data_IF_959656256704
#
_entry.id   IF_959656256704
#
_cell.length_a   1.000
_cell.length_b   1.000
_cell.length_c   1.000
_cell.angle_alpha   90.00
_cell.angle_beta   90.00
_cell.angle_gamma   90.00
#
_symmetry.space_group_name_H-M   'P 1'
#
loop_
_entity.id
_entity.type
_entity.pdbx_description
1 polymer ?
#
# COMPACT_ATOMS: atom_id res chain seq x y z
N UNK A 1 1.02 4.78 -32.12
CA UNK A 1 1.97 5.00 -32.74
C UNK A 1 2.62 4.81 -32.07
N UNK A 2 3.68 4.09 -32.39
CA UNK A 2 5.23 3.99 -31.80
C UNK A 2 5.78 5.05 -31.51
N UNK A 3 6.36 5.94 -30.31
CA UNK A 3 7.61 6.91 -30.86
C UNK A 3 8.73 6.38 -31.24
N UNK A 4 9.33 7.36 -31.97
CA UNK A 4 11.27 6.58 -32.18
C UNK A 4 11.54 6.29 -30.91
N UNK A 5 11.47 4.61 -30.78
CA UNK A 5 12.69 3.86 -30.12
C UNK A 5 14.18 4.62 -29.95
N UNK A 6 14.93 5.69 -28.94
CA UNK A 6 15.91 5.94 -28.85
C UNK A 6 16.51 4.76 -29.07
N UNK A 7 17.24 4.07 -29.79
CA UNK A 7 18.05 2.88 -29.88
C UNK A 7 19.32 3.10 -28.83
N UNK A 8 19.31 2.15 -27.55
CA UNK A 8 20.77 2.65 -26.67
C UNK A 8 22.08 2.25 -27.57
N UNK A 9 23.06 3.25 -27.10
CA UNK A 9 23.80 3.77 -27.84
C UNK A 9 25.01 2.76 -27.32
N UNK A 10 25.74 2.40 -28.42
CA UNK A 10 26.84 1.99 -28.01
C UNK A 10 28.08 2.43 -28.22
N UNK A 11 28.73 2.76 -27.80
CA UNK A 11 30.11 3.31 -27.99
C UNK A 11 31.20 2.47 -28.06
N UNK A 12 32.57 1.98 -29.60
CA UNK A 12 32.71 0.96 -29.54
C UNK A 12 34.61 1.95 -29.72
N UNK A 13 35.31 1.66 -29.06
CA UNK A 13 36.95 2.22 -28.49
C UNK A 13 38.23 1.05 -29.04
N UNK A 14 38.67 1.26 -30.19
CA UNK A 14 39.69 0.23 -30.70
C UNK A 14 40.72 1.62 -31.85
N UNK A 15 41.85 1.14 -31.74
CA UNK A 15 42.79 2.09 -32.53
C UNK A 15 42.61 0.62 -34.25
N UNK A 16 42.81 -0.35 -34.27
CA UNK A 16 42.39 -1.01 -35.18
C UNK A 16 41.13 -0.79 -36.09
N UNK A 17 40.89 0.50 -37.12
CA UNK A 17 39.68 0.08 -37.79
C UNK A 17 39.09 -0.81 -38.09
N UNK A 18 39.86 -2.12 -38.61
CA UNK A 18 39.29 -3.22 -39.19
C UNK A 18 38.21 -4.01 -37.74
N UNK A 19 38.71 -3.59 -36.75
CA UNK A 19 37.78 -4.27 -35.55
C UNK A 19 36.38 -3.59 -35.29
N UNK A 20 37.19 -1.82 -35.32
CA UNK A 20 35.68 -1.38 -35.54
C UNK A 20 34.63 -1.33 -36.47
N UNK A 21 35.28 -2.12 -37.68
CA UNK A 21 34.07 -2.27 -38.71
C UNK A 21 33.29 -3.46 -39.10
N UNK A 22 33.97 -4.23 -37.96
CA UNK A 22 33.28 -5.68 -37.92
C UNK A 22 32.37 -5.19 -36.62
N UNK A 23 32.65 -5.25 -35.20
CA UNK A 23 31.88 -4.62 -34.63
C UNK A 23 30.32 -3.52 -34.86
N UNK A 24 30.81 -2.65 -35.52
CA UNK A 24 29.71 -2.14 -36.13
C UNK A 24 29.08 -2.55 -36.77
N UNK A 25 29.35 -3.53 -37.56
CA UNK A 25 28.62 -4.54 -38.76
C UNK A 25 27.65 -4.88 -37.34
N UNK A 26 28.42 -6.10 -36.83
CA UNK A 26 27.78 -6.56 -35.47
C UNK A 26 26.33 -5.92 -34.82
N UNK A 27 26.41 -4.73 -34.41
CA UNK A 27 25.94 -4.05 -33.62
C UNK A 27 24.82 -3.00 -33.78
N UNK A 28 24.83 -2.44 -35.40
CA UNK A 28 24.34 -1.54 -36.18
C UNK A 28 22.48 -1.85 -36.85
N UNK A 29 22.83 -3.58 -36.51
CA UNK A 29 20.96 -3.85 -36.41
C UNK A 29 20.35 -4.04 -35.17
N UNK A 30 20.54 -3.85 -33.95
CA UNK A 30 20.07 -3.43 -32.90
C UNK A 30 20.10 -1.85 -32.06
N UNK A 31 21.40 -1.42 -32.40
CA UNK A 31 22.02 -0.19 -31.68
C UNK A 31 22.45 0.93 -31.83
N UNK A 32 22.07 1.83 -31.40
CA UNK A 32 23.02 3.14 -32.40
C UNK A 32 24.55 2.86 -31.93
N UNK A 33 25.15 2.79 -32.83
CA UNK A 33 26.54 2.56 -32.90
C UNK A 33 27.57 3.56 -32.95
N UNK A 34 28.31 4.05 -32.41
CA UNK A 34 29.41 5.26 -32.47
C UNK A 34 30.84 4.61 -32.32
N UNK A 35 31.67 5.00 -32.81
CA UNK A 35 33.16 4.63 -33.30
C UNK A 35 34.65 6.08 -33.00
N UNK A 36 35.28 5.14 -31.65
CA UNK A 36 36.51 6.45 -31.37
C UNK A 36 37.75 5.23 -32.10
N UNK A 37 39.13 5.53 -31.97
CA UNK A 37 39.85 5.20 -32.52
C UNK A 37 41.16 5.57 -31.41
N UNK A 38 40.80 6.34 -30.50
CA UNK A 38 41.45 6.76 -29.33
C UNK A 38 40.78 7.07 -28.14
N UNK A 39 41.27 6.93 -26.91
CA UNK A 39 40.70 7.62 -25.60
C UNK A 39 40.19 8.39 -25.58
N UNK A 40 41.15 9.50 -25.95
CA UNK A 40 41.10 10.75 -25.99
C UNK A 40 39.41 11.06 -26.60
N UNK A 41 39.01 10.97 -28.06
CA UNK A 41 38.12 11.09 -28.69
C UNK A 41 36.70 10.32 -27.81
N UNK A 42 37.17 9.12 -27.26
CA UNK A 42 36.11 8.65 -26.26
C UNK A 42 35.64 9.07 -25.35
N UNK A 43 36.59 10.28 -24.42
CA UNK A 43 36.13 10.64 -23.06
C UNK A 43 35.34 11.64 -23.88
N UNK A 44 35.88 12.26 -25.25
CA UNK A 44 35.25 13.59 -25.76
C UNK A 44 33.78 12.88 -25.92
N UNK A 45 33.07 11.85 -26.39
CA UNK A 45 32.29 11.62 -26.77
C UNK A 45 31.18 10.95 -25.73
N UNK A 46 31.61 10.48 -24.59
CA UNK A 46 31.30 10.36 -23.63
C UNK A 46 30.15 11.56 -22.50
N UNK A 47 31.16 12.91 -22.74
CA UNK A 47 31.18 14.16 -22.43
C UNK A 47 30.08 14.65 -23.28
N UNK A 48 29.65 14.61 -24.25
CA UNK A 48 29.15 14.89 -25.13
C UNK A 48 27.58 15.29 -25.19
N UNK A 49 26.50 15.94 -25.83
CA UNK A 49 25.09 16.01 -25.00
C UNK A 49 24.58 14.73 -25.45
N UNK A 50 25.03 13.47 -26.12
CA UNK A 50 24.43 12.34 -25.81
C UNK A 50 25.52 11.72 -25.49
N UNK A 51 25.52 11.16 -24.29
CA UNK A 51 26.12 9.96 -23.84
C UNK A 51 25.80 8.44 -24.40
N UNK A 52 26.67 7.46 -24.13
CA UNK A 52 26.87 6.32 -24.57
C UNK A 52 26.29 5.41 -23.67
N UNK A 53 25.16 4.43 -23.82
CA UNK A 53 24.67 3.77 -22.50
C UNK A 53 25.64 2.84 -22.32
N UNK A 54 26.49 2.05 -23.01
CA UNK A 54 27.33 1.35 -22.50
C UNK A 54 29.01 1.61 -23.77
N UNK A 55 30.20 1.28 -23.01
CA UNK A 55 31.22 1.18 -24.18
C UNK A 55 31.76 -0.07 -24.14
N UNK A 56 31.95 -0.30 -25.66
CA UNK A 56 32.99 -1.39 -25.21
C UNK A 56 34.79 -1.12 -25.80
N UNK A 57 35.35 -1.14 -24.99
CA UNK A 57 36.44 -0.48 -25.12
C UNK A 57 37.81 -1.29 -25.36
N UNK A 58 38.87 -1.20 -26.36
CA UNK A 58 40.16 -1.84 -26.37
C UNK A 58 41.06 -1.69 -25.19
N UNK A 59 41.17 -2.42 -24.78
CA UNK A 59 42.67 -2.31 -23.32
C UNK A 59 43.75 -1.82 -23.95
N UNK A 60 44.91 -2.11 -25.14
CA UNK A 60 45.89 -2.30 -25.73
C UNK A 60 45.61 -1.04 -27.09
N UNK A 61 45.66 0.47 -27.02
CA UNK A 61 45.63 1.36 -27.34
C UNK A 61 46.84 2.62 -27.28
N UNK A 62 47.58 2.82 -28.55
CA UNK A 62 48.70 3.99 -28.36
C UNK A 62 48.25 5.24 -27.80
N UNK A 63 49.03 5.54 -27.01
CA UNK A 63 49.18 6.67 -25.84
C UNK A 63 47.95 6.58 -24.46
N UNK A 64 47.08 6.34 -24.97
CA UNK A 64 46.27 6.31 -23.25
C UNK A 64 45.57 5.19 -23.58
N UNK A 65 45.68 3.80 -22.97
CA UNK A 65 45.29 2.92 -22.50
C UNK A 65 43.80 2.28 -22.24
N UNK A 66 42.96 1.47 -22.14
CA UNK A 66 42.28 1.32 -21.78
C UNK A 66 41.43 1.29 -20.26
N UNK A 67 42.67 0.95 -19.59
CA UNK A 67 42.38 1.08 -17.91
C UNK A 67 42.44 2.20 -17.68
N UNK A 68 43.38 3.35 -18.67
CA UNK A 68 43.52 4.62 -18.06
C UNK A 68 42.20 5.53 -18.81
N UNK A 69 41.14 5.52 -19.88
CA UNK A 69 39.80 5.71 -19.89
C UNK A 69 39.26 5.06 -18.71
N UNK A 70 39.07 4.13 -18.42
CA UNK A 70 37.94 3.56 -17.87
C UNK A 70 38.12 4.18 -16.56
N UNK A 71 39.57 4.48 -15.44
CA UNK A 71 39.61 5.15 -14.37
C UNK A 71 39.14 6.33 -14.54
N UNK A 72 38.98 7.06 -15.87
CA UNK A 72 38.82 8.81 -15.97
C UNK A 72 36.82 8.25 -16.05
N UNK A 73 36.27 7.66 -16.22
CA UNK A 73 35.28 7.48 -16.63
C UNK A 73 34.68 7.33 -15.26
N UNK A 74 34.98 6.67 -14.27
CA UNK A 74 34.63 6.48 -13.41
C UNK A 74 35.02 7.31 -11.69
N UNK A 75 35.65 8.07 -12.55
CA UNK A 75 36.23 9.09 -11.85
C UNK A 75 35.29 10.24 -11.43
N UNK A 76 34.45 10.43 -12.61
CA UNK A 76 33.88 11.27 -13.03
C UNK A 76 31.96 10.87 -12.55
N UNK A 77 31.78 11.87 -11.83
CA UNK A 77 29.92 11.55 -11.84
C UNK A 77 29.09 11.39 -12.61
N UNK A 78 29.49 11.74 -13.82
CA UNK A 78 28.49 12.13 -14.94
C UNK A 78 28.40 10.73 -16.28
N UNK A 79 29.49 10.10 -15.82
CA UNK A 79 30.12 9.24 -16.64
C UNK A 79 30.12 7.91 -15.80
N UNK A 80 30.85 7.65 -14.01
CA UNK A 80 30.62 6.64 -13.75
C UNK A 80 29.89 5.20 -13.96
N UNK A 81 28.68 5.78 -13.88
CA UNK A 81 27.55 4.54 -13.99
C UNK A 81 27.44 3.94 -15.63
N UNK A 82 28.25 4.71 -16.36
CA UNK A 82 27.95 3.94 -18.02
C UNK A 82 28.83 2.45 -17.62
N UNK A 83 28.75 1.04 -18.12
CA UNK A 83 29.41 0.13 -18.26
C UNK A 83 29.96 0.22 -19.25
N UNK A 84 31.52 0.07 -18.56
CA UNK A 84 32.33 -0.21 -19.71
C UNK A 84 32.74 -1.72 -19.96
N UNK A 85 32.96 -2.63 -20.93
CA UNK A 85 32.81 -3.88 -21.16
C UNK A 85 34.41 -3.54 -21.76
N UNK A 86 35.47 -4.12 -21.45
CA UNK A 86 37.20 -4.46 -21.81
C UNK A 86 37.06 -5.34 -23.09
N UNK A 87 37.81 -4.92 -24.44
CA UNK A 87 38.37 -6.00 -24.98
C UNK A 87 39.66 -6.90 -24.81
N UNK A 88 39.96 -7.65 -24.59
CA UNK A 88 41.47 -7.84 -24.17
C UNK A 88 41.69 -8.61 -25.14
N UNK A 89 43.06 -9.38 -25.69
CA UNK A 89 43.82 -9.86 -26.04
C UNK A 89 44.86 -10.58 -24.86
N UNK A 90 44.71 -10.15 -23.60
CA UNK A 90 45.35 -10.46 -22.64
C UNK A 90 44.17 -11.49 -21.85
N UNK A 91 44.71 -12.75 -21.40
CA UNK A 91 43.96 -14.22 -20.64
C UNK A 91 45.07 -14.55 -19.41
N UNK A 92 45.87 -13.45 -18.90
CA UNK A 92 46.32 -13.89 -17.66
C UNK A 92 45.20 -13.11 -16.35
N UNK A 93 45.14 -13.46 -15.51
CA UNK A 93 44.00 -13.41 -14.23
C UNK A 93 44.70 -12.24 -13.89
N UNK A 94 45.69 -11.70 -13.61
CA UNK A 94 46.46 -10.34 -13.16
C UNK A 94 45.68 -9.16 -14.17
N UNK A 95 45.32 -9.49 -15.16
CA UNK A 95 45.00 -8.00 -16.39
C UNK A 95 43.41 -8.07 -16.16
N UNK A 96 42.37 -9.22 -15.84
CA UNK A 96 41.33 -9.47 -15.55
C UNK A 96 41.16 -8.50 -14.15
N UNK A 97 41.93 -8.71 -13.32
CA UNK A 97 42.06 -8.24 -11.83
C UNK A 97 42.12 -6.35 -12.06
N UNK A 98 42.99 -6.39 -13.20
CA UNK A 98 43.43 -5.18 -13.06
C UNK A 98 42.10 -4.15 -13.75
N UNK A 99 41.23 -4.52 -14.79
CA UNK A 99 40.17 -4.24 -14.92
C UNK A 99 39.44 -4.24 -14.19
N UNK A 100 38.69 -5.26 -13.66
CA UNK A 100 37.63 -4.98 -12.55
C UNK A 100 38.02 -3.78 -11.67
N UNK A 101 39.20 -3.76 -10.88
CA UNK A 101 39.95 -3.06 -10.67
C UNK A 101 39.66 -1.43 -10.74
N UNK A 102 39.95 -1.33 -12.02
CA UNK A 102 39.63 -0.09 -13.28
C UNK A 102 38.14 0.37 -12.77
N UNK A 103 37.20 -0.41 -12.46
CA UNK A 103 35.13 -0.51 -12.75
C UNK A 103 34.64 -0.92 -13.48
N UNK A 104 35.68 -1.72 -14.45
CA UNK A 104 34.86 -2.45 -16.00
C UNK A 104 34.25 -3.31 -15.14
N UNK A 105 32.60 -3.22 -16.10
CA UNK A 105 31.71 -4.07 -15.74
C UNK A 105 31.87 -5.93 -16.44
N UNK A 106 32.40 -5.74 -17.29
CA UNK A 106 32.86 -7.38 -17.52
C UNK A 106 34.03 -6.80 -18.91
N UNK A 107 34.57 -8.11 -19.87
CA UNK A 107 35.61 -8.23 -20.80
C UNK A 107 35.28 -9.18 -21.17
N UNK A 108 35.66 -9.23 -22.65
CA UNK A 108 35.46 -10.22 -23.91
C UNK A 108 37.12 -10.27 -24.43
N UNK A 109 37.83 -11.65 -24.80
CA UNK A 109 38.84 -12.17 -24.89
C UNK A 109 38.62 -12.08 -26.75
N UNK A 110 39.67 -11.67 -27.12
CA UNK A 110 40.10 -11.80 -28.79
C UNK A 110 40.60 -13.17 -28.78
N UNK A 111 40.37 -13.61 -30.45
CA UNK A 111 39.53 -13.21 -31.11
C UNK A 111 38.11 -12.86 -30.62
N UNK A 112 37.46 -11.81 -31.10
CA UNK A 112 35.96 -11.58 -30.92
C UNK A 112 34.83 -11.88 -31.15
N UNK A 113 34.12 -12.84 -30.40
CA UNK A 113 33.01 -13.77 -30.97
C UNK A 113 31.62 -12.85 -31.08
N UNK A 114 31.07 -12.28 -32.42
CA UNK A 114 30.23 -11.42 -32.19
C UNK A 114 28.71 -12.41 -31.38
N UNK A 115 28.44 -13.18 -31.13
CA UNK A 115 27.65 -13.40 -30.82
C UNK A 115 27.54 -13.05 -29.33
N UNK A 116 28.95 -13.84 -28.72
CA UNK A 116 29.52 -13.39 -27.29
C UNK A 116 29.37 -11.82 -26.76
N UNK A 117 29.53 -11.17 -28.04
CA UNK A 117 29.32 -9.69 -27.75
C UNK A 117 28.01 -9.19 -27.35
N UNK A 118 27.12 -9.55 -28.59
CA UNK A 118 26.37 -9.05 -28.64
C UNK A 118 25.36 -9.36 -27.15
N UNK A 119 25.22 -10.77 -27.17
CA UNK A 119 24.88 -11.29 -25.45
C UNK A 119 25.22 -10.22 -24.25
N UNK A 120 26.36 -10.06 -24.41
CA UNK A 120 27.07 -9.20 -23.20
C UNK A 120 26.19 -7.89 -23.32
N UNK A 121 26.56 -6.89 -24.27
CA UNK A 121 26.01 -5.88 -24.48
C UNK A 121 24.30 -6.21 -24.19
N UNK A 122 23.74 -7.17 -24.53
CA UNK A 122 22.11 -7.07 -23.97
C UNK A 122 21.93 -6.82 -22.75
N UNK A 123 22.84 -8.35 -22.11
CA UNK A 123 22.75 -8.33 -20.81
C UNK A 123 23.06 -7.36 -19.65
N UNK A 124 24.30 -6.18 -19.75
CA UNK A 124 24.59 -5.18 -19.29
C UNK A 124 23.47 -4.14 -19.61
N UNK A 125 22.60 -4.00 -20.89
CA UNK A 125 22.15 -2.46 -21.24
C UNK A 125 20.40 -2.70 -20.10
N UNK A 126 20.54 -4.00 -20.18
CA UNK A 126 19.12 -5.04 -19.86
C UNK A 126 19.38 -4.50 -17.71
N UNK A 127 20.37 -4.83 -17.40
CA UNK A 127 20.85 -4.48 -16.09
C UNK A 127 20.70 -3.06 -15.65
N UNK A 128 21.30 -2.11 -16.21
CA UNK A 128 21.26 -0.54 -16.60
C UNK A 128 19.99 -0.65 -16.91
N UNK A 129 19.17 -0.84 -17.33
CA UNK A 129 17.26 -0.14 -17.46
C UNK A 129 16.73 -0.63 -16.14
N UNK A 130 17.06 -2.52 -15.60
CA UNK A 130 16.29 -2.63 -14.42
C UNK A 130 16.72 -1.96 -13.19
N UNK A 131 17.95 -1.50 -12.92
CA UNK A 131 18.22 -0.47 -12.17
C UNK A 131 17.89 0.37 -11.81
N UNK A 132 18.16 1.42 -13.24
CA UNK A 132 16.79 2.42 -13.28
C UNK A 132 15.70 2.88 -12.98
N UNK A 133 14.82 1.24 -13.14
CA UNK A 133 13.59 1.04 -13.52
C UNK A 133 13.24 0.97 -11.58
N UNK A 134 14.06 0.21 -11.09
CA UNK A 134 13.73 0.21 -9.41
C UNK A 134 14.24 1.07 -9.01
N UNK A 135 15.01 2.12 -9.08
CA UNK A 135 15.18 3.44 -9.03
C UNK A 135 14.64 4.51 -8.42
N UNK A 136 13.55 4.34 -9.70
CA UNK A 136 12.39 5.29 -10.04
C UNK A 136 11.60 4.53 -9.44
N UNK A 137 11.31 3.47 -9.43
CA UNK A 137 10.12 2.43 -8.32
C UNK A 137 10.58 3.22 -6.62
N UNK A 138 11.27 2.84 -6.11
CA UNK A 138 11.81 3.19 -4.92
C UNK A 138 11.69 4.66 -4.54
N UNK A 139 11.78 5.63 -5.78
CA UNK A 139 11.61 7.13 -5.32
C UNK A 139 10.00 7.39 -5.35
N UNK A 140 9.25 6.70 -6.29
CA UNK A 140 7.71 6.70 -6.40
C UNK A 140 7.34 6.49 -4.94
N UNK A 141 7.49 5.24 -4.47
CA UNK A 141 7.29 4.80 -3.13
C UNK A 141 7.47 5.86 -1.57
N UNK A 142 8.55 6.24 -1.83
CA UNK A 142 8.75 6.90 -1.43
C UNK A 142 8.17 8.50 -0.90
N UNK A 143 8.11 8.95 -2.04
CA UNK A 143 6.94 10.11 -2.22
C UNK A 143 5.41 10.00 -1.51
N UNK A 144 5.23 8.68 -2.33
CA UNK A 144 3.79 8.14 -1.56
C UNK A 144 3.62 7.95 -0.05
N UNK A 145 4.93 7.65 0.30
CA UNK A 145 5.20 7.65 1.83
C UNK A 145 4.91 8.94 2.85
N UNK A 146 5.57 9.95 2.00
CA UNK A 146 5.72 11.10 2.74
C UNK A 146 3.95 11.61 2.20
N UNK A 147 3.70 11.91 1.30
CA UNK A 147 2.30 12.29 0.93
C UNK A 147 1.35 11.60 2.17
N UNK A 148 1.36 10.38 2.37
CA UNK A 148 0.75 9.85 3.30
C UNK A 148 1.05 10.42 4.80
N UNK A 149 2.24 10.13 5.37
CA UNK A 149 2.30 11.08 6.58
C UNK A 149 1.71 12.87 6.76
N UNK A 150 1.94 13.17 5.53
CA UNK A 150 1.23 14.60 5.52
C UNK A 150 -0.12 14.58 5.80
N UNK A 151 -0.85 13.73 4.91
CA UNK A 151 -2.37 13.67 5.26
C UNK A 151 -2.98 12.89 6.99
N UNK A 152 -1.85 12.37 7.51
CA UNK A 152 -1.69 11.99 8.68
C UNK A 152 -1.48 13.02 9.36
N UNK A 153 -0.67 13.64 9.34
CA UNK A 153 -0.44 14.74 10.50
C UNK A 153 -1.70 16.01 10.64
N UNK A 154 -2.27 16.48 9.13
CA UNK A 154 -3.29 17.71 8.96
C UNK A 154 -4.58 16.96 9.67
N UNK A 155 -4.94 15.92 9.22
CA UNK A 155 -5.72 14.89 10.40
C UNK A 155 -5.99 14.83 12.05
N UNK A 156 -4.76 15.02 12.07
CA UNK A 156 -3.94 14.09 13.66
C UNK A 156 -4.40 16.06 14.48
N UNK A 157 -3.62 16.84 14.14
CA UNK A 157 -3.21 18.05 14.51
C UNK A 157 -3.54 19.00 13.98
N UNK A 158 -3.94 19.26 13.01
CA UNK A 158 -4.85 20.62 12.32
C UNK A 158 -6.22 20.50 12.47
N UNK A 159 -6.64 19.46 12.57
CA UNK A 159 -8.23 19.27 12.10
C UNK A 159 -8.74 19.41 13.81
N UNK A 160 -8.30 19.10 14.78
CA UNK A 160 -8.69 18.36 16.10
C UNK A 160 -8.48 19.78 16.88
N UNK A 161 -7.00 20.53 16.87
CA UNK A 161 -6.47 21.92 16.95
C UNK A 161 -7.60 23.02 17.45
N UNK A 162 -8.60 23.33 16.02
CA UNK A 162 -9.30 24.42 15.95
C UNK A 162 -10.96 23.58 16.60
N UNK A 163 -10.99 22.75 17.05
CA UNK A 163 -12.42 22.25 17.33
C UNK A 163 -12.56 21.92 18.27
N UNK A 164 -11.54 21.72 19.49
CA UNK A 164 -11.80 21.75 20.87
C UNK A 164 -12.08 23.04 21.26
N UNK A 165 -12.16 23.88 21.38
CA UNK A 165 -12.25 25.81 21.15
C UNK A 165 -13.25 25.93 21.28
N UNK A 166 -13.83 25.14 20.03
CA UNK A 166 -15.63 25.26 19.75
C UNK A 166 -16.38 24.05 20.25
N UNK A 167 -15.77 23.15 20.72
CA UNK A 167 -16.21 22.28 21.63
C UNK A 167 -16.21 22.87 23.25
N UNK A 168 -15.30 23.02 23.34
CA UNK A 168 -14.59 23.59 25.06
C UNK A 168 -16.11 24.91 25.22
N UNK A 169 -15.26 25.82 24.44
CA UNK A 169 -16.31 27.18 24.63
C UNK A 169 -17.65 27.37 24.24
N UNK A 170 -18.46 26.23 23.96
CA UNK A 170 -20.25 25.93 23.49
C UNK A 170 -20.05 25.25 25.23
N UNK A 171 -19.60 24.63 25.63
CA UNK A 171 -19.82 23.68 27.20
C UNK A 171 -20.07 24.99 28.13
N UNK A 172 -18.94 25.71 27.95
CA UNK A 172 -18.74 27.11 29.02
C UNK A 172 -19.38 27.96 29.03
N UNK A 173 -20.20 28.42 27.50
CA UNK A 173 -21.04 29.37 27.55
C UNK A 173 -22.04 28.72 28.16
N UNK A 174 -22.79 27.47 27.53
CA UNK A 174 -23.72 27.28 28.39
C UNK A 174 -24.05 26.22 29.73
N UNK A 175 -22.60 26.76 30.40
CA UNK A 175 -22.89 26.55 31.88
C UNK A 175 -23.03 27.45 32.88
N UNK A 176 -22.62 29.25 31.84
CA UNK A 176 -22.99 30.24 32.66
C UNK A 176 -24.22 31.08 33.04
N UNK A 177 -25.10 30.06 32.60
CA UNK A 177 -26.43 30.02 32.99
C UNK A 177 -27.41 31.57 31.96
N UNK A 178 -26.82 32.34 31.73
CA UNK A 178 -27.24 33.30 31.34
C UNK A 178 -27.51 33.68 29.52
N UNK A 179 -28.57 32.36 29.71
CA UNK A 179 -28.35 32.25 27.95
C UNK A 179 -29.92 31.86 27.89
N UNK A 180 -30.19 32.56 26.69
CA UNK A 180 -32.04 31.72 26.38
C UNK A 180 -32.00 30.47 25.77
N UNK A 181 -33.03 30.15 26.00
CA UNK A 181 -33.62 28.47 25.54
C UNK A 181 -33.10 28.29 23.93
N UNK A 182 -33.25 29.94 23.18
CA UNK A 182 -32.88 29.71 21.88
C UNK A 182 -31.52 29.66 21.66
N UNK A 183 -30.46 30.11 22.31
CA UNK A 183 -28.75 29.63 22.72
C UNK A 183 -28.48 28.60 23.21
N UNK A 184 -29.01 28.17 24.08
CA UNK A 184 -28.87 27.16 24.54
C UNK A 184 -29.29 25.53 23.72
N UNK A 185 -30.26 25.77 22.32
CA UNK A 185 -30.36 25.30 21.36
C UNK A 185 -29.09 25.25 20.60
N UNK A 186 -28.86 26.14 20.01
CA UNK A 186 -27.66 26.46 18.95
C UNK A 186 -26.34 25.87 19.87
N UNK A 187 -25.81 26.41 21.31
CA UNK A 187 -24.51 25.77 21.40
C UNK A 187 -24.92 24.20 21.55
N UNK A 188 -26.16 23.69 21.94
CA UNK A 188 -26.11 22.02 22.07
C UNK A 188 -26.19 21.60 20.36
N UNK A 189 -26.27 22.12 19.48
CA UNK A 189 -26.12 22.07 17.72
C UNK A 189 -24.82 22.02 17.81
N UNK A 190 -23.74 23.07 18.04
CA UNK A 190 -22.35 23.22 17.79
C UNK A 190 -21.44 22.18 18.58
N UNK A 191 -21.77 22.01 19.76
CA UNK A 191 -21.26 21.13 20.22
C UNK A 191 -21.33 19.62 20.03
N UNK A 192 -22.66 19.35 19.69
CA UNK A 192 -23.08 17.75 18.72
C UNK A 192 -22.21 17.97 17.29
N UNK A 193 -22.64 18.75 16.69
CA UNK A 193 -21.25 18.84 15.86
C UNK A 193 -19.74 18.82 15.84
N UNK A 194 -19.27 19.44 16.53
CA UNK A 194 -17.90 19.45 17.24
C UNK A 194 -17.58 17.93 16.86
N UNK A 195 -18.30 17.66 18.43
CA UNK A 195 -17.95 15.78 19.12
C UNK A 195 -18.10 15.02 17.54
N UNK A 196 -19.01 14.66 16.87
CA UNK A 196 -19.58 14.47 15.33
C UNK A 196 -18.19 14.40 14.70
N UNK A 197 -17.51 15.94 14.35
CA UNK A 197 -16.55 16.06 13.65
C UNK A 197 -15.43 15.18 13.77
N UNK A 198 -14.75 15.37 15.59
CA UNK A 198 -13.97 14.39 16.12
C UNK A 198 -13.76 12.76 15.88
N UNK A 199 -15.03 12.38 16.26
CA UNK A 199 -15.20 11.30 15.80
C UNK A 199 -15.14 10.80 14.46
N UNK A 200 -15.63 11.28 13.53
CA UNK A 200 -15.21 11.22 12.39
C UNK A 200 -14.00 11.38 11.79
N UNK A 201 -12.85 11.97 12.19
CA UNK A 201 -11.50 12.20 12.12
C UNK A 201 -10.88 11.24 12.71
N UNK A 202 -10.99 10.96 14.03
CA UNK A 202 -10.62 9.52 14.75
C UNK A 202 -10.90 8.40 13.60
N UNK A 203 -12.03 8.24 13.33
CA UNK A 203 -12.29 6.83 12.63
C UNK A 203 -11.99 6.49 11.38
N UNK A 204 -11.26 8.07 10.56
CA UNK A 204 -11.15 8.40 9.50
C UNK A 204 -9.52 7.68 9.57
N UNK A 205 -8.98 8.06 10.64
CA UNK A 205 -7.15 8.51 11.15
C UNK A 205 -7.01 6.31 11.37
N UNK A 206 -8.02 5.81 12.21
CA UNK A 206 -7.97 4.38 12.58
C UNK A 206 -8.15 3.67 11.22
N UNK A 207 -9.32 4.03 10.74
CA UNK A 207 -9.29 2.89 8.85
C UNK A 207 -8.17 3.24 8.21
N UNK A 208 -7.50 4.41 7.98
CA UNK A 208 -6.41 5.08 7.17
C UNK A 208 -4.99 3.80 7.74
N UNK A 209 -4.53 3.73 9.08
CA UNK A 209 -3.77 2.68 9.83
C UNK A 209 -3.99 1.45 9.49
N UNK A 210 -5.53 1.25 10.02
CA UNK A 210 -6.08 -0.12 9.25
C UNK A 210 -5.86 -0.65 7.59
N UNK A 211 -5.94 0.18 6.76
CA UNK A 211 -5.92 -0.05 5.11
C UNK A 211 -4.62 -0.37 5.24
N UNK A 212 -3.71 0.33 5.19
CA UNK A 212 -2.17 0.64 5.27
C UNK A 212 -1.22 -0.52 5.95
N UNK A 213 -1.88 -1.26 7.20
CA UNK A 213 -1.50 -1.96 8.23
C UNK A 213 -0.65 -1.58 8.86
N UNK A 214 -0.38 0.05 9.32
CA UNK A 214 0.43 0.03 10.78
C UNK A 214 -0.74 0.28 11.82
N UNK A 215 -1.80 0.10 11.79
CA UNK A 215 -2.63 -0.35 13.05
C UNK A 215 -1.93 -1.34 14.07
N UNK A 216 -2.21 -0.98 15.34
CA UNK A 216 -0.84 -1.36 16.48
C UNK A 216 -2.49 -2.20 17.27
N UNK A 217 -2.78 -3.62 16.28
CA UNK A 217 -3.42 -4.46 17.14
C UNK A 217 -3.03 -5.19 18.22
N UNK A 218 -4.06 -5.08 19.12
CA UNK A 218 -3.61 -5.74 20.71
C UNK A 218 -4.78 -6.69 20.83
N UNK A 219 -4.62 -7.88 20.51
CA UNK A 219 -5.76 -8.99 20.80
C UNK A 219 -6.01 -9.50 22.04
N UNK A 220 -7.24 -9.09 23.14
CA UNK A 220 -7.27 -9.83 23.68
C UNK A 220 -8.81 -10.85 23.93
N UNK A 221 -9.40 -11.37 24.82
CA UNK A 221 -10.22 -12.81 25.10
C UNK A 221 -11.61 -11.50 25.07
N UNK A 222 -12.44 -11.65 24.32
CA UNK A 222 -13.68 -11.45 24.37
C UNK A 222 -14.34 -11.90 24.17
N UNK A 223 -15.91 -11.31 25.03
CA UNK A 223 -16.98 -12.30 24.83
C UNK A 223 -17.97 -11.92 23.89
N UNK A 224 -18.17 -12.37 22.72
CA UNK A 224 -18.94 -12.36 21.72
C UNK A 224 -20.48 -11.64 21.89
N UNK A 225 -21.19 -12.58 23.10
CA UNK A 225 -22.37 -12.47 23.17
C UNK A 225 -22.56 -11.25 24.10
N UNK A 226 -21.53 -10.50 24.67
CA UNK A 226 -21.54 -9.73 25.45
C UNK A 226 -21.59 -8.40 24.75
N UNK A 227 -21.26 -8.77 23.61
CA UNK A 227 -20.62 -7.28 22.70
C UNK A 227 -21.96 -7.20 21.83
N UNK A 228 -22.47 -8.07 21.31
CA UNK A 228 -23.65 -8.13 20.86
C UNK A 228 -24.73 -7.20 21.68
N UNK A 229 -24.41 -7.89 22.93
CA UNK A 229 -25.86 -7.55 23.58
C UNK A 229 -26.22 -5.74 24.00
N UNK A 230 -24.31 -5.78 24.19
CA UNK A 230 -24.58 -3.90 24.58
C UNK A 230 -24.65 -3.03 23.06
N UNK A 231 -24.05 -3.40 21.82
CA UNK A 231 -24.72 -3.00 20.32
C UNK A 231 -26.18 -2.99 20.35
N UNK A 232 -26.86 -4.33 20.90
CA UNK A 232 -28.26 -4.26 20.38
C UNK A 232 -29.12 -2.95 21.26
N UNK A 233 -28.66 -3.05 22.73
CA UNK A 233 -28.92 -2.27 23.92
C UNK A 233 -28.77 -1.06 22.75
N UNK A 234 -27.73 -0.42 22.45
CA UNK A 234 -27.29 1.17 22.28
C UNK A 234 -27.98 1.41 20.86
N UNK A 235 -28.64 0.73 19.84
CA UNK A 235 -29.34 0.45 18.83
C UNK A 235 -30.78 0.24 19.45
N UNK A 236 -31.48 0.26 20.35
CA UNK A 236 -32.80 -0.11 20.63
C UNK A 236 -33.83 1.03 20.07
N UNK A 237 -32.95 2.32 20.72
CA UNK A 237 -33.74 3.51 20.21
C UNK A 237 -34.50 3.42 18.47
N UNK A 238 -33.03 3.25 17.56
CA UNK A 238 -33.23 3.15 16.47
C UNK A 238 -34.19 2.32 16.03
N UNK A 239 -34.35 1.04 16.63
CA UNK A 239 -34.88 -0.14 16.13
C UNK A 239 -36.38 -0.02 16.42
N UNK A 240 -36.72 0.68 17.79
CA UNK A 240 -37.80 1.39 17.98
C UNK A 240 -38.88 2.05 17.40
N UNK A 241 -38.02 2.92 17.13
CA UNK A 241 -38.27 4.56 15.83
C UNK A 241 -38.61 3.87 14.42
N UNK A 242 -38.31 2.42 14.23
CA UNK A 242 -38.88 2.02 13.28
C UNK A 242 -39.79 1.10 13.28
N UNK A 243 -39.96 0.34 14.32
CA UNK A 243 -40.94 -0.68 14.79
C UNK A 243 -40.42 -1.86 14.64
N UNK A 244 -38.74 -2.33 14.33
CA UNK A 244 -38.13 -3.55 14.28
C UNK A 244 -37.97 -4.11 15.56
N UNK A 245 -38.08 -5.65 15.54
CA UNK A 245 -37.61 -6.63 16.38
C UNK A 245 -36.43 -6.82 16.11
N UNK A 246 -35.16 -6.60 17.05
CA UNK A 246 -34.22 -7.59 17.09
C UNK A 246 -33.95 -8.56 17.70
N UNK A 247 -33.24 -9.49 17.57
CA UNK A 247 -33.54 -10.87 18.16
C UNK A 247 -32.17 -11.92 18.15
N UNK A 248 -31.65 -11.73 19.22
CA UNK A 248 -30.41 -12.77 19.38
C UNK A 248 -30.05 -13.90 20.08
N UNK A 249 -29.61 -14.73 19.37
CA UNK A 249 -29.53 -16.29 19.28
C UNK A 249 -27.86 -16.79 19.80
N UNK A 250 -28.19 -18.08 20.52
CA UNK A 250 -26.63 -18.38 20.71
C UNK A 250 -25.96 -18.13 21.66
N UNK A 251 -25.06 -19.07 21.59
CA UNK A 251 -24.19 -19.29 22.99
C UNK A 251 -22.72 -18.21 23.29
N UNK A 252 -22.17 -18.28 24.70
CA UNK A 252 -21.13 -17.59 25.22
C UNK A 252 -19.84 -18.55 24.17
N UNK A 253 -19.71 -17.10 23.24
CA UNK A 253 -18.64 -17.64 22.43
C UNK A 253 -17.34 -16.67 22.65
N UNK A 254 -15.65 -17.17 23.63
CA UNK A 254 -15.08 -16.12 23.35
C UNK A 254 -14.08 -16.29 22.30
N UNK A 255 -13.92 -15.17 21.73
CA UNK A 255 -12.92 -14.81 20.55
C UNK A 255 -12.01 -13.93 21.00
N UNK A 256 -10.84 -14.21 19.96
CA UNK A 256 -9.63 -13.39 19.87
C UNK A 256 -10.23 -12.17 19.11
N UNK A 257 -9.31 -11.04 19.85
CA UNK A 257 -10.13 -9.23 19.46
C UNK A 257 -9.42 -8.24 20.17
N UNK A 258 -9.99 -6.82 19.39
CA UNK A 258 -9.97 -5.47 20.42
C UNK A 258 -11.61 -5.77 20.76
N UNK A 259 -12.07 -5.69 21.79
CA UNK A 259 -13.48 -5.19 21.92
C UNK A 259 -13.86 -4.01 21.89
N UNK A 260 -12.91 -2.84 21.41
CA UNK A 260 -13.75 -1.50 20.85
C UNK A 260 -13.98 -1.79 19.02
N UNK A 261 -12.51 -2.66 18.54
CA UNK A 261 -13.02 -2.54 17.26
C UNK A 261 -14.02 -3.61 17.25
N UNK A 262 -14.20 -4.83 17.86
CA UNK A 262 -15.85 -5.74 17.27
C UNK A 262 -16.86 -5.02 17.81
N UNK A 263 -16.83 -3.92 18.70
CA UNK A 263 -18.04 -3.43 19.00
C UNK A 263 -18.40 -2.51 17.84
N UNK A 264 -17.50 -1.20 17.14
CA UNK A 264 -17.45 -0.99 16.49
C UNK A 264 -18.02 -1.64 15.04
N UNK A 265 -17.55 -2.58 14.66
CA UNK A 265 -17.97 -3.78 13.02
C UNK A 265 -19.35 -3.86 13.37
N UNK A 266 -19.72 -4.49 14.91
CA UNK A 266 -21.12 -4.76 15.12
C UNK A 266 -21.99 -3.75 14.88
N UNK A 267 -21.76 -2.55 15.79
CA UNK A 267 -22.60 -1.65 15.61
C UNK A 267 -22.90 -1.16 14.14
N UNK A 268 -22.13 -0.83 12.93
CA UNK A 268 -22.19 -0.79 11.85
C UNK A 268 -22.48 -1.73 11.41
N UNK A 269 -22.56 -2.89 11.42
CA UNK A 269 -23.64 -3.79 10.64
C UNK A 269 -25.25 -3.98 10.93
N UNK A 270 -24.73 -4.19 12.67
CA UNK A 270 -26.10 -4.56 13.09
C UNK A 270 -26.86 -2.73 12.45
N UNK A 271 -26.46 -1.46 12.91
CA UNK A 271 -27.39 -0.28 12.32
C UNK A 271 -27.61 -0.61 10.73
N UNK A 272 -26.79 -0.93 9.63
CA UNK A 272 -27.24 -1.26 8.54
C UNK A 272 -28.59 -2.24 8.53
N UNK A 273 -28.21 -3.36 9.59
CA UNK A 273 -29.50 -3.91 9.22
C UNK A 273 -30.53 -3.64 9.54
N UNK A 274 -30.88 -2.92 10.38
CA UNK A 274 -31.99 -2.40 11.05
C UNK A 274 -32.34 -1.43 10.01
N UNK A 275 -31.31 -0.64 9.62
CA UNK A 275 -31.91 0.30 8.68
C UNK A 275 -32.46 0.50 7.54
N UNK A 276 -31.93 -1.23 7.12
CA UNK A 276 -32.49 -2.13 5.33
C UNK A 276 -33.13 -2.75 5.90
N UNK A 277 -34.01 -2.77 7.24
CA UNK A 277 -35.34 -3.79 7.11
C UNK A 277 -36.44 -2.84 7.06
N UNK A 278 -37.57 -3.37 6.58
CA UNK A 278 -39.21 -2.85 6.68
C UNK A 278 -39.31 -2.48 7.65
N UNK A 279 -40.09 -1.34 7.87
CA UNK A 279 -41.05 -0.85 9.52
C UNK A 279 -41.53 -2.22 9.51
N UNK A 280 -41.84 -1.98 10.62
CA UNK A 280 -41.68 -3.39 11.76
C UNK A 280 -41.58 -4.67 11.29
N UNK A 281 -40.24 -4.68 10.49
CA UNK A 281 -39.36 -5.96 10.13
C UNK A 281 -38.69 -6.16 11.78
N UNK A 282 -38.03 -7.51 10.99
CA UNK A 282 -36.75 -8.49 12.19
C UNK A 282 -35.75 -8.44 11.92
N UNK A 283 -34.79 -8.34 12.85
CA UNK A 283 -33.16 -8.44 12.49
C UNK A 283 -33.04 -9.55 13.50
N UNK A 284 -32.19 -10.57 12.99
CA UNK A 284 -31.91 -11.87 14.02
C UNK A 284 -30.67 -11.58 13.57
N UNK A 285 -29.85 -12.04 15.13
CA UNK A 285 -28.08 -11.97 15.08
C UNK A 285 -28.14 -13.04 16.29
N UNK A 286 -27.29 -14.20 15.04
CA UNK A 286 -27.08 -15.85 15.00
C UNK A 286 -25.72 -15.73 15.93
N UNK A 287 -25.48 -16.03 17.35
CA UNK A 287 -23.90 -16.53 17.35
C UNK A 287 -23.48 -18.23 17.43
N UNK A 288 -22.62 -18.59 16.52
CA UNK A 288 -22.50 -19.64 16.65
C UNK A 288 -21.04 -20.26 16.49
N UNK A 289 -20.17 -21.85 16.70
CA UNK A 289 -19.34 -22.15 17.00
C UNK A 289 -18.99 -22.81 15.47
N UNK A 290 -17.95 -22.80 14.45
CA UNK A 290 -18.00 -23.32 13.27
C UNK A 290 -16.21 -23.56 13.69
N UNK A 291 -15.71 -24.74 13.62
CA UNK A 291 -14.65 -24.63 14.35
C UNK A 291 -13.91 -24.26 15.45
N UNK A 292 -12.76 -23.59 14.55
CA UNK A 292 -12.07 -23.01 15.57
C UNK A 292 -12.34 -21.25 15.48
N UNK A 293 -13.53 -20.96 14.80
CA UNK A 293 -14.00 -19.08 14.58
C UNK A 293 -15.72 -19.29 15.09
N UNK A 294 -15.56 -17.97 16.42
CA UNK A 294 -16.87 -17.70 16.38
C UNK A 294 -17.65 -17.15 15.57
N UNK A 295 -18.52 -17.40 15.03
CA UNK A 295 -19.57 -16.59 14.17
C UNK A 295 -20.94 -15.92 14.44
N UNK A 296 -20.89 -14.64 13.71
CA UNK A 296 -21.53 -13.50 14.10
C UNK A 296 -22.59 -13.55 12.77
N UNK A 297 -23.58 -14.23 12.70
CA UNK A 297 -24.69 -14.20 11.72
C UNK A 297 -25.66 -12.94 11.71
N UNK A 298 -25.78 -11.81 11.25
CA UNK A 298 -26.64 -10.63 11.17
C UNK A 298 -27.39 -10.54 9.90
N UNK A 299 -28.71 -11.29 10.32
CA UNK A 299 -29.83 -11.47 8.99
C UNK A 299 -30.86 -10.06 9.01
N UNK A 300 -31.29 -9.53 8.04
CA UNK A 300 -32.53 -8.81 7.96
C UNK A 300 -33.42 -9.01 6.41
N UNK A 301 -34.71 -9.13 6.30
CA UNK A 301 -35.60 -9.34 5.19
C UNK A 301 -35.25 -8.08 4.15
N UNK A 302 -34.31 -6.73 4.54
CA UNK A 302 -34.15 -6.28 3.56
C UNK A 302 -33.16 -6.69 2.24
N UNK A 303 -33.15 -6.66 0.65
CA UNK A 303 -32.68 -7.15 -0.13
C UNK A 303 -31.53 -5.64 -0.49
N UNK A 304 -30.78 -6.51 -0.68
CA UNK A 304 -29.43 -5.38 -1.61
C UNK A 304 -29.33 -5.35 -2.82
N UNK A 305 -29.82 -4.49 -3.93
CA UNK A 305 -30.09 -4.47 -5.35
C UNK A 305 -28.48 -5.44 -5.88
N UNK A 306 -29.25 -6.10 -6.85
CA UNK A 306 -27.71 -7.38 -7.66
C UNK A 306 -26.82 -6.47 -7.72
N UNK A 307 -26.93 -4.71 -8.52
CA UNK A 307 -26.24 -4.17 -9.33
C UNK A 307 -24.84 -3.78 -7.73
N UNK A 308 -25.35 -3.90 -6.59
CA UNK A 308 -24.51 -3.30 -5.31
C UNK A 308 -24.10 -4.29 -4.74
N UNK A 309 -24.06 -5.58 -5.24
CA UNK A 309 -23.62 -6.71 -4.15
C UNK A 309 -22.12 -7.06 -4.70
N UNK A 310 -21.57 -6.78 -5.81
CA UNK A 310 -20.14 -6.68 -5.93
C UNK A 310 -19.70 -6.03 -4.86
N UNK A 311 -19.89 -4.77 -5.01
CA UNK A 311 -19.54 -3.47 -4.24
C UNK A 311 -19.61 -3.04 -2.58
N UNK A 312 -20.66 -3.77 -2.26
CA UNK A 312 -21.24 -3.87 -1.16
C UNK A 312 -20.47 -3.60 -0.03
N UNK A 313 -18.90 -4.20 0.18
CA UNK A 313 -17.81 -3.41 1.66
C UNK A 313 -16.66 -3.00 0.75
N UNK A 314 -16.93 -1.85 -0.61
CA UNK A 314 -16.12 -0.92 -1.42
C UNK A 314 -16.16 0.12 -0.56
N UNK A 315 -16.11 1.44 -0.49
CA UNK A 315 -15.77 2.48 0.03
C UNK A 315 -16.67 3.46 -0.81
N UNK A 316 -17.52 4.07 0.02
CA UNK A 316 -18.67 5.02 -0.85
C UNK A 316 -20.05 4.60 -1.43
N UNK A 317 -19.92 3.37 -0.81
CA UNK A 317 -21.32 2.42 -1.70
C UNK A 317 -22.47 2.76 -0.95
N UNK A 318 -23.05 3.35 -1.83
CA UNK A 318 -24.38 4.02 -0.79
C UNK A 318 -26.06 3.63 -1.89
N UNK A 319 -26.98 3.41 -1.25
CA UNK A 319 -28.08 3.35 -1.64
C UNK A 319 -29.15 3.81 -1.30
N UNK A 320 -30.03 4.51 -2.12
CA UNK A 320 -30.83 5.56 -1.84
C UNK A 320 -31.09 6.52 -0.50
N UNK A 321 -30.35 6.71 0.17
CA UNK A 321 -30.10 6.89 1.69
C UNK A 321 -29.67 8.69 1.42
N UNK A 322 -30.40 9.60 1.72
CA UNK A 322 -29.76 10.86 2.49
C UNK A 322 -29.24 10.91 3.91
N UNK A 323 -27.58 10.81 3.62
CA UNK A 323 -26.60 11.32 4.95
C UNK A 323 -25.95 10.01 5.61
N UNK A 324 -26.33 9.04 4.13
CA UNK A 324 -24.70 7.54 4.73
C UNK A 324 -23.69 7.86 4.16
N UNK A 325 -22.90 7.78 4.96
CA UNK A 325 -21.34 7.88 4.51
C UNK A 325 -20.48 6.94 3.51
N UNK A 326 -21.54 5.94 3.67
CA UNK A 326 -20.81 4.86 2.36
C UNK A 326 -19.81 4.17 2.78
N UNK A 327 -19.09 4.50 4.23
CA UNK A 327 -18.07 3.76 5.29
C UNK A 327 -18.55 2.72 5.57
N UNK A 328 -19.55 2.50 6.29
CA UNK A 328 -19.89 1.86 7.61
C UNK A 328 -19.71 -0.11 7.66
N UNK A 329 -19.96 -0.16 5.96
CA UNK A 329 -20.10 -1.67 5.55
C UNK A 329 -18.32 -2.00 5.15
N UNK A 330 -17.47 -0.77 4.48
CA UNK A 330 -16.37 -1.01 4.22
C UNK A 330 -15.27 -1.24 5.59
N UNK A 331 -15.25 -0.13 6.25
CA UNK A 331 -15.00 -0.57 7.85
C UNK A 331 -15.13 -1.62 8.48
N UNK A 332 -16.48 -2.36 8.72
CA UNK A 332 -16.73 -3.70 9.53
C UNK A 332 -16.12 -4.74 8.66
N UNK A 333 -15.59 -4.46 7.02
CA UNK A 333 -14.60 -5.41 6.35
C UNK A 333 -13.69 -5.36 7.11
N UNK A 334 -12.93 -3.85 7.41
CA UNK A 334 -11.44 -3.57 7.80
C UNK A 334 -11.45 -3.94 9.04
N UNK A 335 -12.17 -3.72 9.83
CA UNK A 335 -11.83 -3.91 11.23
C UNK A 335 -11.93 -5.87 11.30
N UNK A 336 -12.97 -6.34 10.61
CA UNK A 336 -12.74 -7.89 10.70
C UNK A 336 -11.63 -8.34 10.08
N UNK A 337 -10.96 -7.88 8.86
CA UNK A 337 -9.74 -8.28 8.35
C UNK A 337 -8.28 -8.04 9.80
N UNK A 338 -8.64 -7.12 9.88
CA UNK A 338 -7.46 -6.29 10.92
C UNK A 338 -7.32 -7.60 12.15
N UNK A 339 -8.66 -8.24 12.90
CA UNK A 339 -8.83 -9.15 13.65
C UNK A 339 -8.77 -10.42 13.20
N UNK A 340 -8.47 -10.72 12.28
CA UNK A 340 -7.34 -11.86 11.30
C UNK A 340 -9.22 -12.65 10.99
N UNK A 341 -9.95 -12.20 11.13
CA UNK A 341 -11.73 -12.53 10.86
C UNK A 341 -11.96 -12.24 9.20
N UNK A 342 -13.14 -13.19 8.83
CA UNK A 342 -13.63 -13.27 7.48
C UNK A 342 -15.00 -12.37 7.91
N UNK A 343 -15.31 -11.40 6.44
CA UNK A 343 -16.66 -10.92 6.46
C UNK A 343 -16.90 -11.27 5.08
N UNK A 344 -18.71 -12.11 5.28
CA UNK A 344 -19.10 -12.24 4.03
C UNK A 344 -20.71 -11.67 3.90
N UNK A 345 -21.24 -11.51 2.84
CA UNK A 345 -22.64 -10.90 2.48
C UNK A 345 -23.44 -11.60 1.23
N UNK A 346 -24.51 -12.62 1.90
CA UNK A 346 -25.71 -13.01 1.01
C UNK A 346 -26.44 -12.12 0.89
N UNK A 347 -27.34 -12.07 -0.41
CA UNK A 347 -28.59 -11.10 -0.29
C UNK A 347 -29.37 -11.61 -1.43
N UNK A 348 -31.07 -12.09 -1.09
CA UNK A 348 -31.81 -12.62 -2.11
C UNK A 348 -33.45 -12.34 -2.04
N UNK A 349 -34.41 -12.39 -2.47
CA UNK A 349 -35.54 -12.09 -1.99
C UNK A 349 -35.64 -13.17 -1.25
N UNK A 350 -35.64 -14.38 -1.10
CA UNK A 350 -36.10 -15.30 -0.32
C UNK A 350 -35.19 -15.60 1.31
N UNK A 351 -33.72 -14.68 1.26
CA UNK A 351 -33.34 -14.89 2.32
C UNK A 351 -32.88 -13.11 3.07
N UNK A 352 -33.54 -12.57 2.50
CA UNK A 352 -32.99 -11.30 2.43
C UNK A 352 -31.48 -11.00 2.42
N UNK A 353 -30.77 -10.78 3.54
CA UNK A 353 -29.65 -10.04 3.23
C UNK A 353 -28.80 -10.55 4.94
N UNK A 354 -28.16 -11.39 4.58
CA UNK A 354 -27.45 -11.94 6.02
C UNK A 354 -25.60 -11.63 5.39
N UNK A 355 -25.49 -10.90 6.85
CA UNK A 355 -23.88 -10.55 6.32
C UNK A 355 -23.53 -11.37 7.71
N UNK A 356 -22.40 -12.19 7.52
CA UNK A 356 -21.56 -13.23 8.14
C UNK A 356 -20.04 -12.72 8.95
N UNK A 357 -19.88 -12.72 9.85
CA UNK A 357 -18.39 -12.46 10.81
C UNK A 357 -18.38 -13.80 10.86
N UNK A 358 -16.76 -13.92 10.74
CA UNK A 358 -15.98 -15.21 11.08
C UNK A 358 -14.62 -14.40 12.36
N UNK A 359 -14.76 -14.80 13.24
CA UNK A 359 -13.77 -14.10 14.25
C UNK A 359 -12.78 -15.57 14.66
N UNK A 360 -11.58 -15.44 14.76
CA UNK A 360 -10.42 -16.48 15.63
C UNK A 360 -11.51 -16.65 17.30
N UNK A 361 -11.71 -17.99 17.35
CA UNK A 361 -12.01 -18.15 18.75
C UNK A 361 -10.68 -18.02 19.79
N UNK A 362 -10.72 -17.56 21.07
CA UNK A 362 -9.81 -17.17 21.88
C UNK A 362 -9.21 -18.85 22.70
N UNK A 363 -8.01 -18.96 22.10
CA UNK A 363 -7.20 -20.22 23.13
C UNK A 363 -7.79 -20.08 24.05
N UNK A 364 -8.57 -21.36 25.17
CA UNK A 364 -8.47 -21.24 26.63
C UNK A 364 -7.03 -21.20 26.68
N UNK A 365 -6.56 -19.81 27.09
CA UNK A 365 -5.15 -19.87 28.39
C UNK A 365 -5.26 -20.65 29.22
N UNK A 366 -5.16 -21.78 29.87
CA UNK A 366 -5.78 -22.11 30.90
C UNK A 366 -5.25 -21.45 32.17
N UNK A 367 -6.06 -21.33 33.22
CA UNK A 367 -6.26 -19.54 33.74
C UNK A 367 -4.73 -20.45 34.78
N UNK A 368 -4.16 -19.13 34.86
CA UNK A 368 -2.90 -19.31 36.10
C UNK A 368 -3.72 -19.34 37.41
N UNK A 369 -4.23 -20.75 37.49
CA UNK A 369 -3.79 -21.19 39.11
C UNK A 369 -2.56 -20.66 39.86
N UNK A 370 -3.05 -19.75 40.38
CA UNK A 370 -1.42 -19.27 41.62
C UNK A 370 -1.44 -20.50 42.47
N UNK A 371 -1.41 -21.52 42.32
CA UNK A 371 -0.64 -22.39 42.80
C UNK A 371 1.02 -22.03 42.84
N UNK A 372 1.41 -21.68 44.40
CA UNK A 372 2.40 -22.49 45.00
C UNK A 372 2.34 -21.90 46.35
N UNK A 373 2.33 -23.24 46.87
CA UNK A 373 2.34 -23.65 48.08
C UNK A 373 4.03 -23.60 48.16
N UNK A 374 4.96 -22.61 49.30
CA UNK A 374 5.77 -23.25 49.99
C UNK A 374 6.11 -22.10 50.97
#
# INVERSE_FOLDING_TARGET
>A
MDEPRNRDKVLIVDDIPENLDILMEALSGKYAVVAARDGEKALRLVTGPTPPDIILLDVMMPGMDGYEVCARLQSNQATRDIPVIFLTALSDEESELRGLAAGAVDYIHKPISMPLVQARVAAHLNLVRAKRQLAAQVQELSDAAKLRDDVDRIMRHDLKTPLNPVIGFSCLMRDDGNITDKQRYWLDLIHSSGLMMLEMINRSLDLFKMESGTYDYRPTTLQLAAVVHRVVGDLAPLAAGKGNVVEVLGEKIAACGEEMLCYSMLSNLVKNAIEAAPTSGRVTIALALEGDRGVISIQNPGVVPEQMRHTFFDKYTTSGKQGGSGIGTYSARLMAETMKGEIKMESSDAIGTRITVRLPVAELVPGTDGGKEE
#
